data_IF_487761695923
#
_entry.id   IF_487761695923
#
_cell.length_a   1.000
_cell.length_b   1.000
_cell.length_c   1.000
_cell.angle_alpha   90.00
_cell.angle_beta   90.00
_cell.angle_gamma   90.00
#
_symmetry.space_group_name_H-M   'P 1'
#
loop_
_entity.id
_entity.type
_entity.pdbx_description
1 polymer ?
#
# COMPACT_ATOMS: atom_id res chain seq x y z
N UNK A 1 14.65 -13.84 -22.95
CA UNK A 1 15.01 -13.63 -21.11
C UNK A 1 14.46 -14.99 -20.37
N UNK A 2 15.60 -15.85 -19.75
CA UNK A 2 15.02 -17.00 -19.49
C UNK A 2 14.59 -16.58 -18.15
N UNK A 3 13.48 -17.94 -17.54
CA UNK A 3 12.91 -18.09 -16.22
C UNK A 3 14.02 -18.38 -15.29
N UNK A 4 13.85 -17.62 -13.67
CA UNK A 4 14.75 -17.77 -12.81
C UNK A 4 16.06 -17.13 -13.24
N UNK A 5 15.68 -15.81 -13.72
CA UNK A 5 16.80 -14.71 -13.84
C UNK A 5 16.56 -13.78 -12.66
N UNK A 6 17.20 -13.36 -11.64
CA UNK A 6 17.11 -12.41 -10.78
C UNK A 6 17.98 -10.75 -10.85
N UNK A 7 17.06 -9.90 -10.53
CA UNK A 7 17.60 -8.61 -10.50
C UNK A 7 17.71 -8.17 -8.86
N UNK A 8 18.74 -6.89 -8.47
CA UNK A 8 18.55 -6.53 -7.58
C UNK A 8 18.47 -5.22 -7.75
N UNK A 9 17.57 -4.46 -6.78
CA UNK A 9 17.28 -2.96 -7.01
C UNK A 9 17.92 -2.36 -5.79
N UNK A 10 18.72 -1.26 -5.75
CA UNK A 10 19.39 -0.49 -4.84
C UNK A 10 18.12 0.66 -4.70
N UNK A 11 17.21 0.95 -3.75
CA UNK A 11 16.51 2.03 -3.81
C UNK A 11 16.86 3.44 -3.75
N UNK A 12 17.60 3.14 -2.32
CA UNK A 12 18.62 4.76 -1.62
C UNK A 12 19.95 4.74 -2.51
N UNK A 13 20.71 3.83 -3.12
CA UNK A 13 21.59 4.94 -3.86
C UNK A 13 22.96 4.18 -3.04
N UNK A 14 22.69 3.77 -1.60
CA UNK A 14 23.72 3.30 -1.12
C UNK A 14 24.80 2.08 -1.65
N UNK A 15 24.42 1.72 -3.00
CA UNK A 15 25.43 0.37 -3.12
C UNK A 15 24.99 -0.88 -2.54
N UNK A 16 23.53 -0.98 -1.82
CA UNK A 16 23.47 -2.22 -1.22
C UNK A 16 21.74 -2.85 -1.59
N UNK A 17 21.46 -3.47 -2.15
CA UNK A 17 20.39 -3.60 -2.79
C UNK A 17 18.93 -4.34 -1.68
N UNK A 18 18.01 -3.34 -1.97
CA UNK A 18 17.20 -3.98 -0.78
C UNK A 18 15.86 -4.92 -1.30
N UNK A 19 15.91 -5.01 -2.47
CA UNK A 19 14.70 -6.11 -3.39
C UNK A 19 15.54 -6.75 -4.21
N UNK A 20 15.29 -7.90 -4.17
CA UNK A 20 15.68 -9.27 -5.00
C UNK A 20 13.92 -9.23 -5.67
N UNK A 21 14.44 -9.08 -7.25
CA UNK A 21 13.19 -9.61 -8.27
C UNK A 21 13.74 -10.68 -8.94
N UNK A 22 12.60 -11.91 -8.67
CA UNK A 22 12.87 -13.18 -9.60
C UNK A 22 12.03 -13.16 -10.47
N UNK A 23 12.09 -13.68 -11.96
CA UNK A 23 11.03 -13.88 -12.75
C UNK A 23 10.86 -15.35 -12.13
N UNK A 24 9.65 -15.75 -11.76
CA UNK A 24 8.97 -16.93 -11.50
C UNK A 24 8.53 -17.82 -12.83
N UNK A 25 7.55 -16.76 -13.87
CA UNK A 25 6.73 -17.81 -14.56
C UNK A 25 6.41 -16.93 -15.74
N UNK A 26 6.13 -16.84 -17.06
CA UNK A 26 5.85 -15.98 -17.81
C UNK A 26 4.30 -16.92 -18.80
N UNK A 27 3.15 -16.65 -18.49
CA UNK A 27 2.09 -17.61 -19.29
C UNK A 27 1.90 -16.78 -20.33
N UNK A 28 2.71 -17.40 -21.46
CA UNK A 28 2.55 -17.64 -22.80
C UNK A 28 0.91 -18.01 -23.74
N UNK A 29 0.39 -18.84 -22.31
CA UNK A 29 -1.06 -19.58 -23.21
C UNK A 29 -2.30 -18.34 -23.14
N UNK A 30 -2.12 -17.52 -22.24
CA UNK A 30 -3.06 -16.44 -22.11
C UNK A 30 -3.12 -15.53 -23.09
N UNK A 31 -4.23 -14.93 -23.51
CA UNK A 31 -4.47 -13.96 -24.32
C UNK A 31 -3.40 -12.37 -23.70
N UNK A 32 -4.41 -12.35 -22.23
CA UNK A 32 -3.17 -11.66 -21.54
C UNK A 32 -1.95 -11.07 -21.07
N UNK A 33 -0.87 -12.64 -21.62
CA UNK A 33 0.78 -12.77 -21.43
C UNK A 33 0.84 -12.16 -19.84
N UNK A 34 0.71 -13.09 -19.16
CA UNK A 34 1.02 -12.47 -17.55
C UNK A 34 2.31 -12.86 -17.03
N UNK A 35 3.09 -12.20 -16.71
CA UNK A 35 4.20 -12.56 -16.05
C UNK A 35 4.78 -12.55 -14.28
N UNK A 36 4.73 -13.57 -13.62
CA UNK A 36 4.65 -13.54 -12.42
C UNK A 36 6.08 -13.62 -12.04
N UNK A 37 6.19 -12.71 -11.34
CA UNK A 37 7.20 -12.00 -10.39
C UNK A 37 7.65 -12.34 -8.91
N UNK A 38 7.84 -12.52 -8.47
CA UNK A 38 8.50 -12.95 -7.17
C UNK A 38 9.21 -11.42 -6.51
N UNK A 39 9.30 -10.88 -5.63
CA UNK A 39 9.43 -9.68 -4.93
C UNK A 39 9.90 -10.33 -3.46
N UNK A 40 11.56 -10.02 -3.11
CA UNK A 40 11.94 -10.10 -1.68
C UNK A 40 12.59 -9.30 -1.70
N UNK A 41 12.78 -9.21 -0.10
CA UNK A 41 13.32 -8.02 0.65
C UNK A 41 14.31 -8.42 0.90
N UNK A 42 15.54 -8.22 0.67
CA UNK A 42 17.07 -8.50 0.61
C UNK A 42 16.88 -8.00 2.38
N UNK A 43 17.26 -9.03 3.68
CA UNK A 43 17.74 -8.56 4.65
C UNK A 43 19.65 -8.14 4.00
N UNK A 44 20.08 -7.10 4.71
CA UNK A 44 21.49 -6.64 4.50
C UNK A 44 22.47 -7.64 4.56
N UNK A 45 22.47 -8.75 5.15
CA UNK A 45 23.13 -10.01 5.17
C UNK A 45 23.56 -11.23 4.17
N UNK A 46 22.75 -10.67 3.09
CA UNK A 46 23.04 -11.91 1.51
C UNK A 46 23.67 -10.88 0.49
N UNK A 47 23.84 -9.73 0.76
CA UNK A 47 24.84 -8.88 -0.48
C UNK A 47 26.09 -9.00 0.22
N UNK A 48 26.78 -9.39 1.16
CA UNK A 48 28.21 -9.49 1.59
C UNK A 48 28.57 -11.11 0.99
N UNK A 49 27.73 -11.74 0.77
CA UNK A 49 28.06 -13.24 0.59
C UNK A 49 28.20 -13.48 -1.07
N UNK A 50 28.07 -12.02 -1.72
CA UNK A 50 28.24 -12.10 -3.55
C UNK A 50 29.67 -11.63 -3.46
N UNK A 51 30.07 -10.51 -2.85
CA UNK A 51 31.11 -9.70 -2.94
C UNK A 51 32.07 -9.80 -2.74
N UNK A 52 32.17 -11.21 -1.29
CA UNK A 52 33.37 -11.85 -0.80
C UNK A 52 33.90 -12.76 -1.47
N UNK A 53 33.54 -13.30 -2.69
CA UNK A 53 33.92 -14.07 -3.48
C UNK A 53 35.16 -13.73 -4.84
N UNK A 54 35.51 -12.35 -4.65
CA UNK A 54 35.94 -11.62 -5.62
C UNK A 54 37.89 -11.00 -4.99
N UNK A 55 37.58 -10.74 -3.22
CA UNK A 55 38.58 -10.31 -2.69
C UNK A 55 38.98 -10.77 -1.59
N UNK A 56 40.31 -11.85 -1.82
CA UNK A 56 40.99 -11.96 -0.53
C UNK A 56 41.31 -11.33 0.50
N UNK A 57 41.16 -10.41 1.83
CA UNK A 57 41.55 -10.83 2.51
C UNK A 57 40.91 -10.48 4.34
N UNK A 58 41.53 -11.08 5.05
CA UNK A 58 41.53 -11.13 6.63
C UNK A 58 40.57 -10.04 7.15
N UNK A 59 39.39 -10.42 8.19
CA UNK A 59 38.49 -9.58 8.48
C UNK A 59 38.78 -8.86 10.08
N UNK A 60 38.86 -7.94 9.71
CA UNK A 60 38.28 -6.70 11.35
C UNK A 60 37.35 -6.91 11.65
N UNK A 61 37.27 -6.73 12.93
CA UNK A 61 36.09 -7.31 13.97
C UNK A 61 35.28 -5.53 13.47
N UNK A 62 34.53 -5.22 12.80
CA UNK A 62 33.62 -3.87 12.82
C UNK A 62 32.33 -3.72 14.07
N UNK A 63 32.67 -2.80 15.04
CA UNK A 63 32.00 -2.59 16.13
C UNK A 63 30.34 -2.29 15.20
N UNK A 64 29.37 -3.33 16.57
CA UNK A 64 28.01 -3.41 15.96
C UNK A 64 27.40 -1.37 16.46
N UNK A 65 27.10 -0.92 14.87
CA UNK A 65 26.77 0.28 15.40
C UNK A 65 24.99 0.08 15.32
N UNK A 66 24.54 0.30 16.81
CA UNK A 66 22.81 -0.17 17.03
C UNK A 66 21.83 0.00 15.91
N UNK A 67 21.31 -1.32 15.97
CA UNK A 67 19.87 -0.98 15.41
C UNK A 67 19.42 0.23 14.78
N UNK A 68 19.28 1.42 14.35
CA UNK A 68 18.14 2.37 13.67
C UNK A 68 16.84 1.41 13.77
N UNK A 69 15.72 1.41 14.70
CA UNK A 69 15.03 1.51 14.34
C UNK A 69 14.58 2.62 13.25
N UNK A 70 13.63 1.36 11.83
CA UNK A 70 13.08 2.57 11.44
C UNK A 70 12.25 3.75 11.68
N UNK A 71 12.87 4.98 11.38
CA UNK A 71 11.58 6.09 11.69
C UNK A 71 10.10 5.58 11.56
N UNK A 72 9.16 5.42 12.50
CA UNK A 72 7.56 5.11 12.18
C UNK A 72 7.30 6.54 11.41
N UNK A 73 6.96 6.34 9.85
CA UNK A 73 6.15 7.73 9.74
C UNK A 73 5.00 7.80 10.37
N UNK A 74 4.84 8.77 11.27
CA UNK A 74 3.58 9.40 12.02
C UNK A 74 2.82 9.80 10.72
N UNK A 75 1.58 8.72 10.50
CA UNK A 75 0.67 9.40 9.31
C UNK A 75 -0.13 10.63 10.35
N UNK A 76 0.13 11.95 9.32
CA UNK A 76 -0.39 12.87 10.18
C UNK A 76 -1.93 13.07 9.41
N UNK A 77 -2.27 12.66 8.93
CA UNK A 77 -3.63 12.59 8.57
C UNK A 77 -4.44 12.36 10.17
N UNK A 78 -5.24 13.43 9.95
CA UNK A 78 -6.22 13.35 10.94
C UNK A 78 -7.70 12.62 10.73
N UNK A 79 -8.42 12.08 11.58
CA UNK A 79 -9.80 11.60 11.22
C UNK A 79 -10.45 13.01 11.08
N UNK A 80 -11.64 12.40 9.88
CA UNK A 80 -12.29 13.27 9.04
C UNK A 80 -13.97 12.59 9.10
N UNK A 81 -14.41 13.82 9.42
CA UNK A 81 -16.33 13.63 9.54
C UNK A 81 -16.92 13.46 7.82
N UNK A 82 -17.22 12.10 7.30
CA UNK A 82 -17.46 11.91 6.05
C UNK A 82 -19.08 12.54 6.18
N UNK A 83 -19.72 12.47 6.95
CA UNK A 83 -21.42 12.15 6.87
C UNK A 83 -21.72 11.74 8.50
N UNK A 84 -23.02 12.38 8.66
CA UNK A 84 -23.75 11.98 9.73
C UNK A 84 -25.08 10.97 9.65
N UNK A 85 -25.66 10.23 10.29
CA UNK A 85 -26.69 9.35 10.03
C UNK A 85 -27.45 9.00 11.36
N UNK A 86 -28.85 8.91 11.71
CA UNK A 86 -29.56 8.44 12.83
C UNK A 86 -29.31 7.17 13.01
N UNK A 87 -28.67 5.76 12.48
CA UNK A 87 -28.48 4.50 12.11
C UNK A 87 -27.39 4.06 11.15
N UNK A 88 -26.56 3.66 11.57
CA UNK A 88 -25.28 2.41 10.48
C UNK A 88 -26.37 1.69 9.71
N UNK A 89 -25.66 2.32 8.13
CA UNK A 89 -26.06 1.78 7.09
C UNK A 89 -25.49 1.43 6.30
N UNK A 90 -26.02 1.09 4.89
CA UNK A 90 -24.74 0.96 3.72
C UNK A 90 -24.19 2.27 3.17
N UNK A 91 -23.31 2.56 2.80
CA UNK A 91 -22.67 3.61 2.03
C UNK A 91 -22.06 3.41 1.35
N UNK A 92 -21.66 4.21 0.11
CA UNK A 92 -20.96 4.07 -1.45
C UNK A 92 -19.50 5.05 -0.68
N UNK A 93 -18.68 4.46 -1.64
CA UNK A 93 -17.13 5.08 -1.89
C UNK A 93 -17.35 5.23 -3.80
N UNK A 94 -17.05 6.17 -3.79
CA UNK A 94 -16.96 6.36 -5.31
C UNK A 94 -15.46 6.58 -4.98
N UNK A 95 -14.22 6.35 -6.32
CA UNK A 95 -13.25 6.28 -6.52
C UNK A 95 -12.27 6.86 -7.73
N UNK A 96 -11.98 8.15 -7.91
CA UNK A 96 -11.20 8.65 -9.31
C UNK A 96 -9.82 8.40 -8.90
N UNK A 97 -9.12 8.17 -10.11
CA UNK A 97 -7.73 7.87 -9.69
C UNK A 97 -7.11 8.33 -10.86
N UNK A 98 -6.48 9.78 -10.32
CA UNK A 98 -5.73 10.70 -11.26
C UNK A 98 -4.26 10.65 -11.75
N UNK A 99 -3.63 9.59 -11.08
CA UNK A 99 -2.57 8.58 -11.17
C UNK A 99 -2.51 7.31 -10.91
N UNK A 100 -1.61 6.71 -11.85
CA UNK A 100 -1.58 4.87 -11.45
C UNK A 100 -1.12 4.71 -9.77
N UNK A 101 -2.31 3.93 -9.39
CA UNK A 101 -2.18 3.92 -7.95
C UNK A 101 -2.61 1.66 -7.75
N UNK A 102 -1.68 1.23 -6.90
CA UNK A 102 -2.20 0.34 -6.80
C UNK A 102 -3.29 0.20 -5.38
N UNK A 103 -4.43 -0.28 -5.61
CA UNK A 103 -5.22 0.22 -4.66
C UNK A 103 -5.57 -1.39 -4.20
N UNK A 104 -5.77 -1.35 -3.16
CA UNK A 104 -5.52 -2.66 -2.08
C UNK A 104 -7.39 -2.33 -1.23
N UNK A 105 -8.28 -2.90 -1.41
CA UNK A 105 -9.39 -3.09 -0.17
C UNK A 105 -9.86 -4.04 0.57
N UNK A 106 -10.83 -4.14 1.37
CA UNK A 106 -11.23 -4.85 2.30
C UNK A 106 -12.78 -4.58 2.48
N UNK A 107 -13.68 -4.66 2.29
CA UNK A 107 -15.42 -3.90 2.93
C UNK A 107 -15.91 -5.04 3.95
N UNK A 108 -16.30 -4.71 5.00
CA UNK A 108 -16.45 -5.48 6.28
C UNK A 108 -15.64 -6.20 6.24
N UNK A 109 -16.54 -7.74 6.66
CA UNK A 109 -15.50 -8.96 6.81
C UNK A 109 -14.99 -9.61 5.66
N UNK A 110 -14.98 -9.46 4.55
CA UNK A 110 -14.94 -10.03 3.25
C UNK A 110 -13.31 -10.52 2.99
N UNK A 111 -13.42 -10.57 1.68
CA UNK A 111 -12.24 -11.13 1.41
C UNK A 111 -11.30 -9.46 1.26
N UNK A 112 -10.02 -9.60 1.47
CA UNK A 112 -9.27 -8.23 0.74
C UNK A 112 -9.25 -8.37 -0.69
N UNK A 113 -8.84 -7.51 -1.75
CA UNK A 113 -9.01 -7.45 -2.88
C UNK A 113 -7.98 -6.31 -3.30
N UNK A 114 -6.82 -6.55 -4.49
CA UNK A 114 -6.28 -6.27 -5.13
C UNK A 114 -6.13 -5.93 -6.16
N UNK A 115 -6.31 -3.97 -6.84
CA UNK A 115 -6.63 -3.90 -8.34
C UNK A 115 -5.18 -2.53 -8.49
N UNK A 116 -4.95 -3.09 -9.52
CA UNK A 116 -4.07 -1.34 -10.24
C UNK A 116 -4.97 -1.12 -11.00
N UNK A 117 -5.04 0.39 -10.79
CA UNK A 117 -5.87 1.61 -11.71
C UNK A 117 -4.93 3.03 -12.02
N UNK A 118 -5.11 2.74 -13.22
CA UNK A 118 -4.38 4.10 -13.98
C UNK A 118 -5.27 5.29 -14.00
N UNK A 119 -4.39 6.67 -14.43
CA UNK A 119 -5.13 7.66 -14.69
C UNK A 119 -6.60 8.14 -15.46
N UNK A 120 -7.56 8.30 -14.87
CA UNK A 120 -8.72 8.42 -15.52
C UNK A 120 -9.99 7.18 -15.05
N UNK A 121 -9.61 6.33 -14.57
CA UNK A 121 -10.26 5.03 -13.94
C UNK A 121 -10.98 5.46 -13.00
N UNK A 122 -12.17 4.81 -12.52
CA UNK A 122 -13.26 5.05 -11.56
C UNK A 122 -13.52 3.27 -10.95
N UNK A 123 -13.33 3.50 -9.67
CA UNK A 123 -14.02 2.90 -9.09
C UNK A 123 -15.12 2.82 -8.35
N UNK A 124 -16.17 2.01 -7.52
CA UNK A 124 -17.31 2.29 -6.72
C UNK A 124 -17.37 0.98 -5.94
N UNK A 125 -17.39 1.28 -4.30
CA UNK A 125 -17.80 0.21 -3.51
C UNK A 125 -19.32 0.85 -2.97
N UNK A 126 -19.61 0.11 -3.28
CA UNK A 126 -21.41 0.36 -2.85
C UNK A 126 -22.31 -1.43 -1.84
N UNK A 127 -21.26 -2.04 -1.58
CA UNK A 127 -21.79 -3.00 -0.83
C UNK A 127 -21.39 -2.55 0.92
N UNK A 128 -20.58 -1.87 1.27
CA UNK A 128 -20.40 -1.65 2.08
C UNK A 128 -21.13 -1.10 4.06
N UNK A 129 -21.13 -1.70 5.06
CA UNK A 129 -22.01 -1.74 6.30
C UNK A 129 -21.36 -0.84 7.18
N UNK A 130 -20.56 -1.62 7.26
CA UNK A 130 -19.77 -1.50 8.66
C UNK A 130 -18.51 -0.51 8.79
N UNK A 131 -17.16 -1.17 7.51
CA UNK A 131 -16.00 -0.67 7.43
C UNK A 131 -15.71 -0.56 6.01
N UNK A 132 -15.09 -0.12 5.88
CA UNK A 132 -13.84 -0.52 4.56
C UNK A 132 -12.51 0.34 5.17
N UNK A 133 -11.59 -0.90 5.04
CA UNK A 133 -10.20 -0.88 5.07
C UNK A 133 -9.44 -0.19 3.70
N UNK A 134 -8.97 0.42 3.41
CA UNK A 134 -7.62 0.62 2.18
C UNK A 134 -6.50 0.76 1.94
N UNK A 135 -6.00 0.59 1.22
CA UNK A 135 -4.39 0.80 1.67
C UNK A 135 -4.03 1.48 -0.06
N UNK A 136 -3.27 2.04 -0.25
CA UNK A 136 -2.93 2.84 -1.30
C UNK A 136 -1.37 3.00 -1.60
N UNK A 137 -0.87 2.39 -2.81
CA UNK A 137 0.39 2.80 -2.75
C UNK A 137 1.10 4.49 -3.44
N UNK A 138 -0.02 5.43 -3.83
CA UNK A 138 -0.26 6.82 -3.83
C UNK A 138 -1.49 6.88 -3.56
N UNK A 139 -1.35 7.76 -2.65
CA UNK A 139 -2.78 8.71 -1.87
C UNK A 139 -3.21 10.03 -2.03
N UNK A 140 -2.18 10.71 -2.81
CA UNK A 140 -2.83 11.66 -3.50
C UNK A 140 -3.44 11.59 -4.73
N UNK A 141 -2.83 10.31 -5.56
CA UNK A 141 -3.25 9.86 -6.61
C UNK A 141 -4.87 9.73 -7.23
N UNK A 142 -5.30 9.10 -5.94
CA UNK A 142 -7.15 8.86 -5.59
C UNK A 142 -7.66 9.90 -4.68
N UNK A 143 -9.08 10.20 -5.37
CA UNK A 143 -10.01 10.94 -4.93
C UNK A 143 -11.09 10.19 -4.61
N UNK A 144 -11.37 10.48 -3.19
CA UNK A 144 -12.62 9.80 -3.25
C UNK A 144 -13.74 10.29 -2.89
N UNK A 145 -14.96 9.99 -3.61
CA UNK A 145 -16.56 10.76 -3.13
C UNK A 145 -16.93 10.04 -1.93
N UNK A 146 -18.09 10.61 -1.27
CA UNK A 146 -18.87 10.49 -0.44
C UNK A 146 -19.95 11.24 -0.18
N UNK A 147 -21.08 10.46 -0.31
CA UNK A 147 -22.50 11.49 -0.24
C UNK A 147 -22.59 12.76 -1.26
N UNK A 148 -21.83 12.81 -2.08
CA UNK A 148 -21.41 14.04 -3.33
C UNK A 148 -20.41 14.91 -2.93
N UNK A 149 -19.16 14.80 -1.52
CA UNK A 149 -18.19 15.24 -1.21
C UNK A 149 -16.80 14.94 -1.88
N UNK A 150 -16.49 15.40 -2.29
CA UNK A 150 -14.79 14.81 -2.59
C UNK A 150 -13.88 15.03 -1.16
N UNK A 151 -12.67 13.74 -1.18
CA UNK A 151 -12.30 14.01 0.43
C UNK A 151 -10.64 13.66 -0.92
N UNK A 152 -9.57 13.95 0.00
CA UNK A 152 -7.97 13.44 -0.55
C UNK A 152 -7.60 12.92 0.29
N UNK A 153 -7.28 11.76 0.25
CA UNK A 153 -6.39 10.51 0.69
C UNK A 153 -5.40 10.63 1.14
N UNK A 154 -4.74 11.39 0.76
CA UNK A 154 -2.91 11.95 1.23
C UNK A 154 -2.79 12.76 0.06
N UNK A 155 -1.07 12.72 0.52
CA UNK A 155 -0.55 13.34 -0.53
C UNK A 155 0.06 12.24 -1.90
N UNK A 156 0.57 13.45 -3.08
CA UNK A 156 1.07 12.37 -4.25
C UNK A 156 2.58 11.74 -4.05
N UNK A 157 2.34 10.05 -4.36
CA UNK A 157 3.70 9.41 -3.82
C UNK A 157 3.71 8.64 -2.31
N UNK A 158 2.33 9.53 -1.47
CA UNK A 158 2.42 9.13 -0.13
C UNK A 158 1.60 7.45 -0.30
N UNK A 159 2.39 6.19 1.05
CA UNK A 159 2.01 5.12 0.80
C UNK A 159 0.77 5.38 1.78
N UNK A 160 -0.57 5.37 1.99
CA UNK A 160 -1.61 5.34 2.93
C UNK A 160 -2.14 3.95 3.19
N UNK A 161 -2.98 3.94 4.15
CA UNK A 161 -3.68 3.26 4.62
C UNK A 161 -4.83 3.72 5.54
N UNK A 162 -6.17 3.77 5.00
CA UNK A 162 -7.43 4.59 5.76
C UNK A 162 -8.57 3.37 5.67
N UNK A 163 -9.31 4.24 7.38
CA UNK A 163 -10.28 2.68 7.47
C UNK A 163 -11.54 3.93 7.38
N UNK A 164 -12.64 3.84 6.80
CA UNK A 164 -14.20 4.08 6.58
C UNK A 164 -15.40 3.67 7.56
N UNK A 165 -15.58 4.06 8.55
CA UNK A 165 -16.15 3.59 9.55
C UNK A 165 -17.29 4.08 10.25
N UNK A 166 -18.21 3.54 10.45
CA UNK A 166 -19.41 3.88 11.02
C UNK A 166 -18.78 4.36 12.74
N UNK A 167 -19.13 5.23 13.58
CA UNK A 167 -19.13 5.60 14.90
C UNK A 167 -19.72 6.41 15.50
N UNK A 168 -20.33 5.91 16.67
CA UNK A 168 -21.38 6.09 17.48
C UNK A 168 -20.72 7.88 17.94
N UNK A 169 -21.77 8.46 17.42
CA UNK A 169 -21.16 9.94 18.53
C UNK A 169 -22.31 10.01 19.39
N UNK A 170 -21.65 10.08 20.38
CA UNK A 170 -22.12 10.35 21.45
C UNK A 170 -22.43 11.85 22.21
N UNK A 171 -22.40 12.75 21.05
CA UNK A 171 -23.25 13.73 21.25
C UNK A 171 -24.52 14.00 21.14
N UNK A 172 -24.71 13.41 19.85
CA UNK A 172 -26.07 13.48 18.84
C UNK A 172 -26.65 12.01 19.54
N UNK A 173 -26.04 11.14 19.52
CA UNK A 173 -26.69 9.39 19.88
C UNK A 173 -26.69 8.82 18.69
N UNK A 174 -26.37 9.38 17.45
CA UNK A 174 -26.00 8.58 15.84
C UNK A 174 -25.05 8.21 15.69
N UNK A 175 -24.83 8.09 14.41
CA UNK A 175 -23.82 7.67 13.86
C UNK A 175 -22.94 8.84 12.94
N UNK A 176 -21.41 8.80 13.09
CA UNK A 176 -20.78 9.45 11.81
C UNK A 176 -20.04 8.56 10.96
N UNK A 177 -20.23 8.35 9.90
CA UNK A 177 -19.20 7.67 8.75
C UNK A 177 -17.51 8.82 8.90
N UNK A 178 -16.70 7.92 9.33
CA UNK A 178 -15.16 9.00 9.74
C UNK A 178 -14.25 8.12 8.67
N UNK A 179 -13.56 8.65 7.91
CA UNK A 179 -12.46 8.20 7.72
C UNK A 179 -10.79 8.68 8.51
N UNK A 180 -10.42 7.42 9.21
CA UNK A 180 -9.04 7.42 10.18
C UNK A 180 -7.80 7.52 9.88
N UNK A 181 -6.92 7.60 9.64
CA UNK A 181 -5.65 6.34 9.52
C UNK A 181 -5.80 5.21 10.21
N UNK A 182 -4.96 3.99 9.99
CA UNK A 182 -4.58 2.89 10.28
C UNK A 182 -3.86 2.50 11.23
N UNK A 183 -2.43 3.46 11.09
CA UNK A 183 -1.42 3.24 11.72
C UNK A 183 -1.14 4.50 12.02
#
# INVERSE_FOLDING_TARGET
MGLGKERYLDLDGDSTPEIRVVWNDVDRGSPQKRVNLGLYRTSGQAAASAAAAAAGDTPSPIPVAGSATPPVRSDTFKPISLGQAAQAGLFTLDFTFKNDCLFRYLVDAGNREDRFFQKGEQFTIDTARKQVTIWLSNAGAARMRVQGRDFELGDLGEVATRRIAWRTDAASGGYVLEISPLY
#
